data_IF_832352066973
#
_entry.id   IF_832352066973
#
_cell.length_a   1.000
_cell.length_b   1.000
_cell.length_c   1.000
_cell.angle_alpha   90.00
_cell.angle_beta   90.00
_cell.angle_gamma   90.00
#
_symmetry.space_group_name_H-M   'P 1'
#
loop_
_entity.id
_entity.type
_entity.pdbx_description
1 polymer ?
#
# COMPACT_ATOMS: atom_id res chain seq x y z
N UNK A 1 -2.65 -4.11 -7.56
CA UNK A 1 -3.74 -4.69 -6.39
C UNK A 1 -5.07 -4.83 -7.27
N UNK A 2 -6.19 -5.71 -6.85
CA UNK A 2 -7.16 -5.74 -7.49
C UNK A 2 -7.82 -4.87 -8.51
N UNK A 3 -8.29 -3.61 -7.50
CA UNK A 3 -8.83 -2.30 -7.95
C UNK A 3 -8.26 -1.85 -9.65
N UNK A 4 -6.65 -1.84 -9.75
CA UNK A 4 -5.92 -1.68 -11.05
C UNK A 4 -5.94 -2.51 -11.79
N UNK A 5 -5.88 -3.86 -11.70
CA UNK A 5 -5.92 -5.00 -12.31
C UNK A 5 -6.93 -5.30 -13.67
N UNK A 6 -7.92 -4.29 -13.66
CA UNK A 6 -9.63 -4.31 -14.78
C UNK A 6 -10.19 -5.30 -14.34
N UNK A 7 -10.37 -5.82 -13.01
CA UNK A 7 -11.44 -6.94 -12.35
C UNK A 7 -12.54 -5.58 -12.30
N UNK A 8 -13.89 -6.38 -12.44
CA UNK A 8 -15.18 -5.54 -12.31
C UNK A 8 -15.51 -5.60 -10.48
N UNK A 9 -15.06 -4.43 -9.95
CA UNK A 9 -15.56 -4.37 -8.16
C UNK A 9 -16.33 -3.41 -8.69
N UNK A 10 -17.49 -3.79 -7.59
CA UNK A 10 -18.62 -2.52 -7.72
C UNK A 10 -17.74 -2.06 -6.28
N UNK A 11 -17.34 -2.21 -5.14
CA UNK A 11 -17.32 -1.30 -4.37
C UNK A 11 -15.22 -2.07 -3.59
N UNK A 12 -14.93 -1.54 -2.33
CA UNK A 12 -14.26 -1.89 -1.64
C UNK A 12 -14.01 -1.66 -0.57
N UNK A 13 -13.62 -2.82 0.48
CA UNK A 13 -13.54 -2.27 1.97
C UNK A 13 -11.84 -2.69 2.02
N UNK A 14 -11.28 -1.18 2.76
CA UNK A 14 -9.77 -1.72 3.21
C UNK A 14 -9.55 -1.67 4.64
N UNK A 15 -8.70 -2.63 5.07
CA UNK A 15 -8.78 -2.53 6.75
C UNK A 15 -7.51 -2.52 6.73
N UNK A 16 -7.12 -1.75 7.69
CA UNK A 16 -5.32 -1.58 7.70
C UNK A 16 -4.65 -2.17 6.82
N UNK A 17 -5.03 -1.60 5.76
CA UNK A 17 -4.26 -1.17 4.41
C UNK A 17 -2.89 -0.75 4.25
N UNK A 18 -1.71 -1.11 3.69
CA UNK A 18 -1.22 -0.12 3.44
C UNK A 18 -0.74 0.50 2.12
N UNK A 19 -0.96 1.56 2.00
CA UNK A 19 -1.68 2.54 0.79
C UNK A 19 -0.02 2.96 0.35
N UNK A 20 0.66 3.17 1.12
CA UNK A 20 2.33 4.00 0.12
C UNK A 20 3.45 2.00 1.15
N UNK A 21 3.84 1.77 -0.32
CA UNK A 21 4.53 0.75 0.10
C UNK A 21 5.92 1.22 0.68
N UNK A 22 6.20 2.51 -0.28
CA UNK A 22 7.42 2.67 0.10
C UNK A 22 7.86 3.36 1.49
N UNK A 23 6.63 4.45 1.49
CA UNK A 23 6.74 4.96 3.26
C UNK A 23 6.78 3.53 4.07
N UNK A 24 5.93 2.67 3.62
CA UNK A 24 5.70 1.35 4.58
C UNK A 24 7.26 0.72 4.86
N UNK A 25 7.86 0.77 3.88
CA UNK A 25 9.51 0.13 4.33
C UNK A 25 10.21 0.88 4.87
N UNK A 26 10.38 1.89 4.75
CA UNK A 26 11.09 3.39 5.37
C UNK A 26 10.61 3.38 6.31
N UNK A 27 9.61 3.01 7.17
CA UNK A 27 9.40 2.97 8.42
C UNK A 27 8.80 1.48 9.46
N UNK A 28 8.94 0.41 8.49
CA UNK A 28 9.34 -0.47 8.97
C UNK A 28 10.22 -1.52 9.07
N UNK A 29 10.93 -1.15 9.58
CA UNK A 29 12.31 -1.52 9.92
C UNK A 29 12.79 -3.50 9.95
N UNK A 30 11.16 -3.55 10.91
CA UNK A 30 11.07 -5.35 10.60
C UNK A 30 10.98 -6.26 9.51
N UNK A 31 10.07 -5.20 8.20
CA UNK A 31 10.29 -5.81 7.06
C UNK A 31 10.40 -5.66 6.43
N UNK A 32 11.60 -4.66 6.10
CA UNK A 32 12.80 -4.38 5.17
C UNK A 32 13.90 -5.70 4.86
N UNK A 33 14.11 -7.18 5.67
CA UNK A 33 14.03 -7.76 4.80
C UNK A 33 13.52 -8.66 3.78
N UNK A 34 11.84 -8.95 4.46
CA UNK A 34 10.98 -9.56 3.16
C UNK A 34 10.85 -8.61 2.37
N UNK A 35 10.74 -7.24 2.44
CA UNK A 35 10.47 -6.63 0.88
C UNK A 35 11.77 -6.52 0.30
N UNK A 36 13.04 -6.76 0.44
CA UNK A 36 14.03 -6.53 0.00
C UNK A 36 14.14 -7.83 -0.84
N UNK A 37 13.63 -9.07 -0.04
CA UNK A 37 13.35 -10.38 -1.01
C UNK A 37 12.92 -10.91 -1.64
N UNK A 38 11.78 -9.87 -1.64
CA UNK A 38 10.27 -9.97 -2.27
C UNK A 38 10.55 -9.25 -4.26
N UNK A 39 10.87 -8.06 -3.67
CA UNK A 39 11.15 -6.87 -4.47
C UNK A 39 12.40 -6.54 -4.96
N UNK A 40 13.62 -6.29 -4.03
CA UNK A 40 14.72 -5.88 -4.28
C UNK A 40 14.52 -4.79 -3.28
N UNK A 41 16.17 -4.20 -2.96
CA UNK A 41 16.72 -2.76 -2.47
C UNK A 41 15.74 -1.35 -2.88
N UNK A 42 14.74 -0.45 -2.35
CA UNK A 42 14.29 0.40 -3.00
C UNK A 42 14.78 1.46 -3.86
N UNK A 43 16.17 1.94 -3.65
CA UNK A 43 17.67 2.43 -4.41
C UNK A 43 17.56 1.91 -5.81
N UNK A 44 17.46 0.31 -5.86
CA UNK A 44 17.56 -0.16 -7.86
C UNK A 44 15.89 -0.29 -8.08
N UNK A 45 14.93 -0.64 -7.08
CA UNK A 45 13.85 -1.16 -7.58
C UNK A 45 12.91 -0.10 -7.45
N UNK A 46 12.76 1.31 -7.19
CA UNK A 46 12.46 2.23 -6.53
C UNK A 46 10.26 2.01 -7.67
N UNK A 47 10.79 1.87 -8.57
CA UNK A 47 9.44 1.78 -9.62
C UNK A 47 8.60 0.74 -9.07
N UNK A 48 8.82 -0.69 -8.77
CA UNK A 48 8.14 -2.03 -8.09
C UNK A 48 7.49 -1.33 -7.03
N UNK A 49 8.32 -0.38 -5.91
CA UNK A 49 7.88 -0.22 -4.98
C UNK A 49 6.61 1.29 -5.47
N UNK A 50 6.98 2.07 -6.07
CA UNK A 50 5.49 3.29 -6.43
C UNK A 50 4.29 2.14 -7.30
N UNK A 51 4.62 0.80 -8.13
CA UNK A 51 3.42 0.16 -8.49
C UNK A 51 2.61 0.11 -7.57
N UNK A 52 3.39 -0.82 -6.57
CA UNK A 52 3.08 -1.05 -5.28
C UNK A 52 1.81 -0.02 -4.79
N UNK A 53 2.33 0.85 -4.31
CA UNK A 53 1.53 2.04 -3.98
C UNK A 53 0.47 2.84 -4.28
N UNK A 54 -0.61 2.35 -4.05
CA UNK A 54 -1.82 3.09 -4.27
C UNK A 54 -1.95 4.51 -4.58
N UNK A 55 -1.47 4.81 -3.50
CA UNK A 55 -1.09 6.81 -3.61
C UNK A 55 -0.59 7.21 -4.47
N UNK A 56 0.31 6.41 -5.36
CA UNK A 56 0.32 6.93 -6.50
C UNK A 56 -0.33 7.17 -7.93
N UNK A 57 -1.53 6.12 -7.66
CA UNK A 57 -2.52 6.08 -8.51
C UNK A 57 -3.93 5.93 -8.24
N UNK A 58 -4.23 6.83 -7.15
CA UNK A 58 -5.16 7.11 -6.30
C UNK A 58 -6.35 7.36 -7.45
N UNK A 59 -6.12 8.31 -8.48
CA UNK A 59 -7.17 8.87 -9.43
C UNK A 59 -7.32 7.52 -10.42
N UNK A 60 -6.65 6.38 -10.32
CA UNK A 60 -7.50 5.45 -10.75
C UNK A 60 -8.63 4.42 -10.39
N UNK A 61 -8.86 5.19 -9.02
CA UNK A 61 -9.80 3.96 -8.34
C UNK A 61 -11.00 4.88 -8.52
N UNK A 62 -11.26 4.18 -9.19
CA UNK A 62 -12.95 4.89 -9.78
C UNK A 62 -14.04 3.64 -9.03
N UNK A 63 -14.47 3.40 -7.71
CA UNK A 63 -15.03 2.76 -7.43
C UNK A 63 -15.37 3.30 -5.90
N UNK A 64 -16.15 3.25 -5.12
CA UNK A 64 -16.92 3.36 -3.83
C UNK A 64 -15.86 2.22 -2.89
N UNK A 65 -15.15 3.23 -2.14
CA UNK A 65 -14.09 2.54 -1.06
C UNK A 65 -14.42 3.01 0.20
N UNK A 66 -14.42 2.52 1.57
CA UNK A 66 -14.38 2.15 2.27
C UNK A 66 -12.78 1.81 3.36
N UNK A 67 -12.20 3.11 4.19
CA UNK A 67 -11.25 2.67 4.62
C UNK A 67 -11.17 2.64 6.41
N UNK A 68 -10.99 1.59 6.82
CA UNK A 68 -11.03 1.39 7.90
C UNK A 68 -9.59 1.35 8.90
N UNK A 69 -9.20 1.82 9.64
CA UNK A 69 -8.08 1.65 10.39
C UNK A 69 -8.00 1.73 12.13
N UNK A 70 -7.26 1.14 12.98
CA UNK A 70 -7.10 1.58 14.31
C UNK A 70 -5.97 2.53 14.37
N UNK A 71 -6.24 3.45 15.36
CA UNK A 71 -5.49 4.70 15.02
C UNK A 71 -4.32 4.37 16.29
N UNK A 72 -4.25 3.07 16.67
CA UNK A 72 -3.19 2.99 17.74
C UNK A 72 -2.57 1.26 16.98
N UNK A 73 -2.75 0.95 15.66
CA UNK A 73 -2.20 0.03 15.21
C UNK A 73 -0.77 -0.12 14.84
N UNK A 74 -0.03 -1.23 15.32
CA UNK A 74 1.57 -1.46 15.68
C UNK A 74 2.50 -1.72 14.71
N UNK A 75 1.58 -2.18 13.57
CA UNK A 75 1.67 -2.91 12.19
C UNK A 75 1.93 -2.01 11.05
N UNK A 76 0.86 -1.40 10.88
CA UNK A 76 0.34 -0.29 10.09
C UNK A 76 0.08 1.21 10.35
N UNK A 77 0.62 2.10 9.75
CA UNK A 77 0.73 2.96 11.08
C UNK A 77 -0.12 4.32 10.56
N UNK A 78 -1.00 4.71 11.15
CA UNK A 78 -2.38 5.59 10.81
C UNK A 78 -2.16 6.60 9.91
N UNK A 79 -0.90 7.04 9.56
CA UNK A 79 -0.50 7.92 8.51
C UNK A 79 -0.56 7.43 7.19
N UNK A 80 -1.52 6.00 6.73
CA UNK A 80 -1.34 5.15 5.58
C UNK A 80 -2.96 5.03 5.55
N UNK A 81 -3.58 5.99 6.07
CA UNK A 81 -5.41 6.30 5.68
C UNK A 81 -5.71 6.99 4.78
N UNK A 82 -4.41 7.56 3.99
CA UNK A 82 -4.43 8.74 3.19
C UNK A 82 -5.20 8.55 1.35
#
# INVERSE_FOLDING_TARGET
>A
MALRKGIDIKAAAVISGLADFLDGYNKRNDMKPICERIVGHPDTHKNEYIARSATYWADEINVPILIIHGAKDKHVPVEQVR
#
